data_IF_426427048205
#
_entry.id   IF_426427048205
#
_cell.length_a   1.000
_cell.length_b   1.000
_cell.length_c   1.000
_cell.angle_alpha   90.00
_cell.angle_beta   90.00
_cell.angle_gamma   90.00
#
_symmetry.space_group_name_H-M   'P 1'
#
loop_
_entity.id
_entity.type
_entity.pdbx_description
1 polymer ?
#
# COMPACT_ATOMS: atom_id res chain seq x y z
N UNK A 1 0.39 -4.14 -22.62
CA UNK A 1 1.39 -4.63 -21.29
C UNK A 1 0.39 -5.64 -20.51
N UNK A 2 0.64 -7.27 -20.84
CA UNK A 2 -0.62 -7.69 -20.71
C UNK A 2 0.02 -8.52 -19.11
N UNK A 3 1.13 -8.12 -18.72
CA UNK A 3 1.15 -8.98 -17.30
C UNK A 3 1.87 -7.91 -16.47
N UNK A 4 1.38 -6.32 -16.28
CA UNK A 4 2.09 -5.56 -15.90
C UNK A 4 1.24 -5.24 -14.46
N UNK A 5 -0.13 -5.50 -14.36
CA UNK A 5 -1.06 -5.87 -12.94
C UNK A 5 -0.71 -6.97 -12.30
N UNK A 6 -0.02 -7.95 -12.92
CA UNK A 6 0.82 -9.19 -12.09
C UNK A 6 1.72 -8.52 -11.72
N UNK A 7 2.76 -8.15 -12.33
CA UNK A 7 4.51 -7.72 -12.15
C UNK A 7 4.05 -6.89 -11.27
N UNK A 8 2.86 -5.65 -11.36
CA UNK A 8 3.19 -4.71 -9.98
C UNK A 8 2.88 -5.35 -9.02
N UNK A 9 2.16 -6.37 -8.57
CA UNK A 9 1.26 -6.65 -7.52
C UNK A 9 2.88 -7.62 -7.12
N UNK A 10 3.45 -8.07 -7.88
CA UNK A 10 4.28 -9.03 -7.43
C UNK A 10 5.34 -8.55 -6.79
N UNK A 11 5.74 -7.46 -7.55
CA UNK A 11 6.62 -6.48 -6.45
C UNK A 11 6.16 -5.73 -5.07
N UNK A 12 5.29 -5.43 -5.46
CA UNK A 12 4.77 -4.42 -4.35
C UNK A 12 4.36 -5.10 -2.64
N UNK A 13 3.37 -6.43 -3.43
CA UNK A 13 2.76 -6.76 -1.83
C UNK A 13 4.13 -6.92 -1.13
N UNK A 14 5.15 -7.93 -1.66
CA UNK A 14 6.54 -8.53 -0.91
C UNK A 14 7.01 -6.96 0.21
N UNK A 15 6.98 -5.71 -0.78
CA UNK A 15 7.19 -4.41 -0.23
C UNK A 15 6.37 -4.01 0.98
N UNK A 16 4.97 -4.10 0.58
CA UNK A 16 4.35 -3.88 2.00
C UNK A 16 4.35 -4.80 3.06
N UNK A 17 4.45 -5.88 2.84
CA UNK A 17 5.48 -6.56 4.35
C UNK A 17 6.48 -6.52 4.71
N UNK A 18 7.44 -6.19 4.15
CA UNK A 18 8.47 -5.48 4.20
C UNK A 18 8.58 -4.47 5.02
N UNK A 19 7.43 -3.39 4.85
CA UNK A 19 7.73 -1.95 5.40
C UNK A 19 7.02 -2.08 6.72
N UNK A 20 6.08 -3.00 7.01
CA UNK A 20 5.22 -3.16 7.80
C UNK A 20 6.29 -3.95 9.09
N UNK A 21 6.95 -4.87 8.71
CA UNK A 21 8.09 -5.74 9.60
C UNK A 21 8.82 -4.30 10.06
N UNK A 22 9.66 -3.67 9.50
CA UNK A 22 10.50 -2.26 9.25
C UNK A 22 9.94 -1.56 10.71
N UNK A 23 8.23 -1.09 10.38
CA UNK A 23 8.13 -0.29 10.70
C UNK A 23 8.33 -1.03 12.48
N UNK A 24 8.13 -2.31 12.81
CA UNK A 24 8.40 -2.52 14.22
C UNK A 24 9.86 -3.02 14.69
N UNK A 25 10.59 -2.61 13.63
CA UNK A 25 12.00 -3.29 13.95
C UNK A 25 12.82 -1.94 13.81
N UNK A 26 12.34 -0.86 13.14
CA UNK A 26 13.14 0.12 13.36
C UNK A 26 12.51 1.72 14.62
N UNK A 27 13.73 1.46 15.02
CA UNK A 27 13.35 3.10 16.05
C UNK A 27 12.59 4.14 15.35
N UNK A 28 11.42 4.79 16.28
CA UNK A 28 10.76 5.75 15.51
C UNK A 28 10.93 7.16 15.20
N UNK A 29 12.68 7.37 15.88
CA UNK A 29 13.34 8.32 15.74
C UNK A 29 14.46 8.56 14.42
N UNK A 30 13.61 7.05 13.95
CA UNK A 30 14.57 7.11 12.70
C UNK A 30 14.01 6.71 11.71
N UNK A 31 12.94 6.69 11.64
CA UNK A 31 12.13 5.81 10.78
C UNK A 31 11.63 7.23 9.81
N UNK A 32 11.40 7.64 8.57
CA UNK A 32 10.92 8.13 8.07
C UNK A 32 9.45 8.18 7.65
N UNK A 33 9.03 6.98 7.93
CA UNK A 33 7.69 6.17 7.40
C UNK A 33 6.76 6.03 9.16
N UNK A 34 5.83 5.86 9.44
CA UNK A 34 4.95 6.07 10.40
C UNK A 34 5.49 5.12 11.52
N UNK A 35 5.70 3.57 10.64
CA UNK A 35 5.76 2.97 12.35
C UNK A 35 5.09 2.37 13.38
N UNK A 36 4.17 3.48 13.51
CA UNK A 36 3.00 3.07 14.58
C UNK A 36 2.09 1.19 13.75
N UNK A 37 2.22 1.18 15.20
CA UNK A 37 1.73 -0.34 15.02
C UNK A 37 0.13 -1.38 14.62
N UNK A 38 -0.69 0.08 14.67
CA UNK A 38 -2.00 -0.26 13.59
C UNK A 38 -1.38 -0.09 12.14
N UNK A 39 -0.47 0.92 11.78
CA UNK A 39 -0.14 1.34 10.33
C UNK A 39 1.08 -0.13 9.91
N UNK A 40 2.20 -0.43 10.52
CA UNK A 40 2.51 -2.42 10.42
C UNK A 40 1.42 -3.11 9.96
N UNK A 41 0.65 -3.47 10.88
CA UNK A 41 0.07 -4.58 11.01
C UNK A 41 -0.53 -4.56 9.90
N UNK A 42 -1.89 -3.32 9.55
CA UNK A 42 -2.19 -2.81 8.09
C UNK A 42 -1.23 -2.97 6.90
N UNK A 43 -0.04 -2.72 7.06
CA UNK A 43 0.75 -3.19 5.84
C UNK A 43 1.24 -4.72 5.63
N UNK A 44 1.41 -5.11 6.49
CA UNK A 44 1.86 -6.75 7.04
C UNK A 44 0.25 -7.64 6.06
N UNK A 45 -0.61 -7.23 6.69
CA UNK A 45 -2.06 -7.85 6.09
C UNK A 45 -2.59 -7.85 5.08
N UNK A 46 -2.44 -6.84 4.15
CA UNK A 46 -2.39 -6.25 2.94
C UNK A 46 -1.65 -6.78 2.12
N UNK A 47 -0.08 -6.92 2.54
CA UNK A 47 0.82 -7.25 1.70
C UNK A 47 0.92 -9.22 1.78
N UNK A 48 0.59 -9.72 2.70
CA UNK A 48 -0.09 -11.05 2.72
C UNK A 48 -1.36 -11.52 1.69
N UNK A 49 -2.37 -10.60 2.17
CA UNK A 49 -3.64 -10.87 0.70
C UNK A 49 -3.10 -10.33 -0.75
N UNK A 50 -1.87 -9.71 -0.56
CA UNK A 50 -1.62 -9.09 -2.06
C UNK A 50 -0.96 -10.25 -2.54
N UNK A 51 -0.19 -11.30 -1.66
CA UNK A 51 0.88 -12.20 -2.09
C UNK A 51 -0.11 -13.53 -2.88
N UNK A 52 -1.27 -13.79 -1.89
CA UNK A 52 -2.32 -14.62 -2.23
C UNK A 52 -2.71 -14.43 -3.45
N UNK A 53 -3.56 -12.92 -3.42
CA UNK A 53 -3.85 -12.85 -5.03
C UNK A 53 -3.26 -13.50 -6.07
N UNK A 54 -1.87 -12.37 -5.73
CA UNK A 54 -0.81 -12.47 -7.07
C UNK A 54 -0.27 -14.04 -7.17
N UNK A 55 -0.66 -15.32 -6.00
CA UNK A 55 -0.23 -16.68 -6.37
C UNK A 55 -1.37 -17.27 -7.38
N UNK A 56 -2.61 -16.62 -7.01
CA UNK A 56 -4.22 -17.35 -7.95
C UNK A 56 -3.71 -17.41 -9.51
N UNK A 57 -3.14 -16.30 -10.05
CA UNK A 57 -2.90 -16.34 -11.29
C UNK A 57 -4.22 -15.44 -11.94
N UNK A 58 -5.01 -15.00 -11.06
CA UNK A 58 -6.88 -14.60 -11.34
C UNK A 58 -6.28 -13.44 -11.60
N UNK A 59 -5.97 -13.54 -13.14
CA UNK A 59 -5.76 -11.67 -13.32
C UNK A 59 -7.40 -10.31 -12.93
N UNK A 60 -8.34 -10.65 -13.20
CA UNK A 60 -9.30 -9.81 -12.34
C UNK A 60 -9.40 -9.43 -10.77
N UNK A 61 -8.48 -10.68 -10.29
CA UNK A 61 -8.43 -10.68 -8.94
C UNK A 61 -7.28 -9.79 -8.55
N UNK A 62 -6.43 -9.91 -8.91
CA UNK A 62 -5.08 -9.13 -9.39
C UNK A 62 -5.07 -7.41 -9.59
N UNK A 63 -6.13 -7.74 -10.70
CA UNK A 63 -6.25 -5.89 -11.27
C UNK A 63 -6.93 -5.48 -10.22
N UNK A 64 -8.24 -6.32 -9.44
CA UNK A 64 -9.01 -5.74 -8.48
C UNK A 64 -8.07 -5.04 -7.03
N UNK A 65 -7.42 -5.88 -6.77
CA UNK A 65 -6.55 -5.53 -5.56
C UNK A 65 -6.06 -4.15 -5.75
N UNK A 66 -5.30 -3.63 -7.52
CA UNK A 66 -4.44 -2.67 -7.76
C UNK A 66 -4.91 -1.79 -7.32
N UNK A 67 -6.54 -1.24 -8.29
CA UNK A 67 -7.42 -0.39 -7.99
C UNK A 67 -7.38 -0.11 -6.59
N UNK A 68 -7.92 -1.05 -6.13
CA UNK A 68 -8.78 -1.35 -4.88
C UNK A 68 -7.74 -0.71 -4.16
N UNK A 69 -6.34 -1.20 -3.90
CA UNK A 69 -5.30 -0.67 -2.47
C UNK A 69 -5.08 0.56 -3.06
N UNK A 70 -5.21 1.15 -4.77
CA UNK A 70 -4.56 2.22 -5.06
C UNK A 70 -5.43 3.40 -4.81
N UNK A 71 -6.97 3.26 -4.58
CA UNK A 71 -7.90 4.12 -3.66
C UNK A 71 -8.10 4.13 -2.43
N UNK A 72 -6.96 3.42 -1.91
CA UNK A 72 -7.20 3.27 -0.26
C UNK A 72 -5.96 3.96 -0.19
N UNK A 73 -4.85 3.76 -0.82
CA UNK A 73 -3.56 5.27 -0.51
C UNK A 73 -4.10 6.32 -0.76
N UNK A 74 -4.94 6.97 -1.95
CA UNK A 74 -5.52 7.80 -2.21
C UNK A 74 -6.30 8.23 -1.03
N UNK A 75 -7.16 8.00 -0.78
CA UNK A 75 -7.53 8.16 0.87
C UNK A 75 -6.58 8.52 1.71
N UNK A 76 -5.75 7.82 2.24
CA UNK A 76 -5.38 7.59 3.10
C UNK A 76 -3.87 9.32 3.13
N UNK A 77 -4.18 9.52 1.95
CA UNK A 77 -3.06 10.93 1.75
C UNK A 77 -4.37 11.79 2.02
N UNK A 78 -5.44 11.83 1.37
CA UNK A 78 -6.48 12.59 1.83
C UNK A 78 -7.22 12.86 3.65
N UNK A 79 -6.75 11.76 4.15
CA UNK A 79 -7.34 11.50 5.62
C UNK A 79 -5.67 12.10 6.36
N UNK A 80 -5.00 11.91 5.79
CA UNK A 80 -3.73 12.71 6.41
C UNK A 80 -3.91 13.99 6.52
N UNK A 81 -4.03 14.64 5.69
CA UNK A 81 -4.30 16.12 5.19
C UNK A 81 -5.33 16.80 6.00
N UNK A 82 -6.43 15.91 6.39
CA UNK A 82 -7.83 16.43 6.79
C UNK A 82 -7.82 15.88 7.89
N UNK A 83 -7.05 15.30 8.41
CA UNK A 83 -7.34 14.54 9.89
C UNK A 83 -8.45 14.00 10.12
N UNK A 84 -8.75 13.10 9.24
CA UNK A 84 -9.90 11.88 8.98
C UNK A 84 -9.17 10.81 9.72
N UNK A 85 -10.44 9.91 9.94
CA UNK A 85 -10.12 8.73 10.39
C UNK A 85 -9.11 7.98 9.17
N UNK A 86 -8.51 6.74 9.87
CA UNK A 86 -7.73 6.44 10.91
C UNK A 86 -6.44 7.37 11.16
N UNK A 87 -6.08 9.08 11.36
CA UNK A 87 -5.05 9.46 10.96
C UNK A 87 -4.49 8.64 12.42
N UNK A 88 -5.19 9.44 13.20
CA UNK A 88 -4.52 9.30 14.80
C UNK A 88 -4.68 8.14 15.29
N UNK A 89 -4.63 6.91 14.62
CA UNK A 89 -4.19 5.41 14.95
C UNK A 89 -2.71 5.39 14.09
N UNK A 90 -2.90 5.96 12.58
CA UNK A 90 -1.72 5.32 11.65
C UNK A 90 -0.56 6.27 11.50
N UNK A 91 -1.06 8.02 12.06
CA UNK A 91 0.20 8.34 12.67
C UNK A 91 1.10 8.60 10.66
N UNK A 92 0.60 9.22 10.49
CA UNK A 92 1.11 9.43 8.77
C UNK A 92 2.33 10.28 9.09
N UNK A 93 3.30 9.82 8.34
CA UNK A 93 4.39 10.81 7.98
C UNK A 93 4.22 11.76 7.02
N UNK A 94 4.93 12.87 6.93
CA UNK A 94 4.81 13.31 5.08
C UNK A 94 5.31 12.93 4.07
N UNK A 95 6.33 11.69 4.30
CA UNK A 95 7.16 11.11 3.56
C UNK A 95 6.00 9.85 3.05
N UNK A 96 4.73 9.57 4.31
CA UNK A 96 3.86 8.49 3.71
C UNK A 96 2.81 9.27 3.33
N UNK A 97 2.78 10.35 2.96
CA UNK A 97 1.96 11.00 2.46
C UNK A 97 2.19 11.07 1.22
N UNK A 98 3.66 11.56 0.68
CA UNK A 98 3.77 11.79 -1.05
C UNK A 98 3.94 9.84 -1.35
N UNK A 99 3.93 8.83 -0.79
CA UNK A 99 3.93 7.71 -0.67
C UNK A 99 2.75 7.41 -1.34
N UNK A 100 1.64 7.42 -0.51
CA UNK A 100 -0.03 7.20 -1.11
C UNK A 100 -0.20 7.87 -2.08
N UNK A 101 0.08 9.07 -2.62
CA UNK A 101 -0.47 9.71 -3.37
C UNK A 101 0.35 9.34 -4.92
N UNK A 102 1.25 9.27 -4.69
CA UNK A 102 2.50 8.65 -5.68
C UNK A 102 1.97 7.28 -5.97
N UNK A 103 2.15 6.02 -5.35
CA UNK A 103 1.72 4.69 -5.35
C UNK A 103 0.45 4.45 -5.40
N UNK A 104 -0.42 5.21 -4.90
CA UNK A 104 -1.82 5.04 -5.06
C UNK A 104 -2.49 5.79 -6.77
N UNK A 105 -1.68 6.44 -7.27
CA UNK A 105 -1.89 6.84 -8.76
C UNK A 105 -1.78 5.89 -9.47
N UNK A 106 -0.33 5.62 -9.04
CA UNK A 106 0.00 4.39 -9.82
C UNK A 106 -0.36 3.13 -10.28
N UNK A 107 -0.82 2.42 -9.24
CA UNK A 107 -2.07 1.23 -9.39
C UNK A 107 -3.01 1.60 -9.86
N UNK A 108 -3.91 2.59 -9.29
CA UNK A 108 -4.95 2.73 -9.72
C UNK A 108 -4.76 3.11 -11.86
N UNK A 109 -3.91 3.87 -11.95
CA UNK A 109 -4.01 3.88 -13.44
C UNK A 109 -3.02 2.46 -13.99
N UNK A 110 -2.48 1.50 -13.45
CA UNK A 110 -1.84 0.55 -14.22
C UNK A 110 -3.13 -0.30 -13.76
N UNK A 111 -3.82 -0.22 -12.89
CA UNK A 111 -5.11 -1.20 -12.64
C UNK A 111 -6.38 -0.92 -13.75
N UNK A 112 -6.26 0.24 -14.25
CA UNK A 112 -7.44 0.95 -15.14
C UNK A 112 -7.28 0.58 -15.98
N UNK A 113 -5.62 1.19 -16.48
CA UNK A 113 -5.17 0.95 -18.41
C UNK A 113 -4.46 -0.29 -18.73
N UNK A 114 -4.14 -0.95 -17.84
CA UNK A 114 -3.59 -2.12 -18.46
C UNK A 114 -4.37 -3.26 -17.94
N UNK A 115 -3.97 -4.23 -19.20
CA UNK A 115 -4.79 -5.50 -19.47
C UNK A 115 -4.54 -6.49 -18.35
#
# INVERSE_FOLDING_TARGET
MEHLNSLTLAIFAPILILVGILGFVIPANKSLTSGATPYNIFHIAFGIVGVIIMLTGYEGAIRTFNIGFGLIDLYQAVASFSNLFPKQYFKWTRVDDFLHVAIGALLVLIGIFSQ
#
